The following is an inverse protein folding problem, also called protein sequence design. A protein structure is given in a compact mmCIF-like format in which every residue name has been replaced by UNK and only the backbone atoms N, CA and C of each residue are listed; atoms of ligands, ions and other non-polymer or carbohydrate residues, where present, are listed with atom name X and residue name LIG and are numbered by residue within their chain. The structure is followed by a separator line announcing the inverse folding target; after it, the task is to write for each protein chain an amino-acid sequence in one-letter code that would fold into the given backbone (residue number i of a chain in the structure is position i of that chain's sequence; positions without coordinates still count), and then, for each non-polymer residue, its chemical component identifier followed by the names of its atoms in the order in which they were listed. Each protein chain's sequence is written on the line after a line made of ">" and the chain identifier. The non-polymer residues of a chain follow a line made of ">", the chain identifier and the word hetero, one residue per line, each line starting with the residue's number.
data_IF_047440043830
#
_entry.id   IF_047440043830
#
_cell.length_a   1.000
_cell.length_b   1.000
_cell.length_c   1.000
_cell.angle_alpha   90.00
_cell.angle_beta   90.00
_cell.angle_gamma   90.00
#
_symmetry.space_group_name_H-M   'P 1'
#
loop_
_entity.id
_entity.type
_entity.pdbx_description
1 polymer ?
#
# COMPACT_ATOMS: atom_id res chain seq x y z
N UNK A 1 7.60 87.68 11.87
CA UNK A 1 8.56 87.26 11.07
C UNK A 1 9.66 86.61 11.37
N UNK A 2 9.94 85.56 10.58
CA UNK A 2 11.25 84.54 10.78
C UNK A 2 11.59 83.84 12.00
N UNK A 3 10.82 82.48 11.56
CA UNK A 3 12.36 81.98 12.61
C UNK A 3 13.13 80.33 11.80
N UNK A 4 14.67 80.67 11.41
CA UNK A 4 15.12 79.66 10.65
C UNK A 4 15.29 78.25 11.59
N UNK A 5 15.45 77.33 10.38
CA UNK A 5 15.46 75.71 10.81
C UNK A 5 16.80 75.92 10.16
N UNK A 6 17.91 75.01 11.06
CA UNK A 6 17.61 73.51 10.90
C UNK A 6 18.48 73.15 12.20
N UNK A 7 18.60 71.57 12.34
CA UNK A 7 19.50 70.79 11.63
C UNK A 7 18.97 69.21 12.58
N UNK A 8 18.59 67.88 11.80
CA UNK A 8 18.72 66.68 12.52
C UNK A 8 19.61 65.93 12.87
N UNK A 9 19.59 65.30 13.90
CA UNK A 9 20.04 63.92 13.96
C UNK A 9 19.51 62.93 13.96
N UNK A 10 18.69 61.91 13.78
CA UNK A 10 18.64 60.28 14.06
C UNK A 10 19.13 60.35 15.48
N UNK A 11 17.83 59.16 16.23
CA UNK A 11 18.11 58.63 17.07
C UNK A 11 17.09 57.47 16.91
N UNK A 12 17.41 56.50 16.22
CA UNK A 12 16.73 54.91 16.37
C UNK A 12 16.37 54.23 17.75
N UNK A 13 15.22 54.04 18.17
CA UNK A 13 15.16 52.82 18.40
C UNK A 13 13.40 52.28 18.41
N UNK A 14 12.81 51.87 17.15
CA UNK A 14 11.61 51.20 17.74
C UNK A 14 11.48 50.35 18.65
N UNK A 15 10.90 51.00 19.45
CA UNK A 15 10.30 49.89 20.20
C UNK A 15 8.56 49.14 19.45
N UNK A 16 8.86 48.03 18.26
CA UNK A 16 7.74 48.10 17.98
C UNK A 16 6.86 47.32 19.28
N UNK A 17 6.24 47.24 20.09
CA UNK A 17 5.42 46.75 20.00
C UNK A 17 4.64 45.39 19.07
N UNK A 18 4.98 44.15 19.05
CA UNK A 18 4.76 43.80 18.03
C UNK A 18 4.45 42.56 18.81
N UNK A 19 2.83 41.95 19.06
CA UNK A 19 2.29 41.07 19.74
C UNK A 19 2.38 40.35 18.67
N UNK A 20 3.69 39.40 18.63
CA UNK A 20 3.86 37.75 17.74
C UNK A 20 3.04 37.27 18.88
N UNK A 21 1.57 36.96 18.45
CA UNK A 21 0.83 35.43 18.19
C UNK A 21 2.12 34.36 17.50
N UNK A 22 3.13 33.22 18.08
CA UNK A 22 3.89 32.74 17.46
C UNK A 22 2.77 31.86 16.75
N UNK A 23 3.24 31.71 15.80
CA UNK A 23 2.05 30.71 14.96
C UNK A 23 2.92 29.60 15.50
N UNK A 24 1.38 28.61 15.84
CA UNK A 24 2.02 27.14 16.32
C UNK A 24 2.44 27.08 14.79
N UNK A 25 3.31 26.62 14.39
CA UNK A 25 4.06 25.84 13.23
C UNK A 25 2.61 24.97 13.10
N UNK A 26 2.02 24.33 12.55
CA UNK A 26 1.13 23.57 12.55
C UNK A 26 2.08 22.39 11.92
N UNK A 27 2.12 21.26 12.83
CA UNK A 27 2.14 19.69 12.81
C UNK A 27 1.89 19.48 11.28
N UNK A 28 3.30 19.50 10.29
CA UNK A 28 3.04 18.88 9.02
C UNK A 28 1.79 17.87 9.40
N UNK A 29 0.77 17.52 8.64
CA UNK A 29 -0.12 16.76 8.95
C UNK A 29 0.52 15.63 7.84
N UNK A 30 1.37 14.69 8.58
CA UNK A 30 1.31 12.84 8.09
C UNK A 30 0.44 12.49 7.20
N UNK A 31 0.70 13.01 6.31
CA UNK A 31 -0.27 12.31 4.71
C UNK A 31 -0.72 10.60 5.14
N UNK A 32 -1.92 10.73 5.17
CA UNK A 32 -2.65 9.73 5.14
C UNK A 32 -1.75 8.34 4.81
N UNK A 33 -2.02 7.32 5.63
CA UNK A 33 -1.44 5.69 4.76
C UNK A 33 -2.64 5.07 3.47
N UNK A 34 -1.90 4.78 2.36
CA UNK A 34 -2.44 4.55 1.08
C UNK A 34 -2.23 2.88 1.53
N UNK A 35 -3.23 2.15 0.35
CA UNK A 35 -3.49 1.10 0.62
C UNK A 35 -3.30 0.74 -1.49
N UNK A 36 -2.13 -0.26 -1.25
CA UNK A 36 -2.37 -0.32 -2.77
C UNK A 36 -2.36 -2.25 -3.16
N UNK A 37 -2.75 -2.63 -4.53
CA UNK A 37 -2.71 -3.78 -4.89
C UNK A 37 -1.83 -3.76 -6.00
N UNK A 38 -0.92 -4.09 -5.99
CA UNK A 38 0.04 -4.60 -7.32
C UNK A 38 0.25 -6.23 -7.76
N UNK A 39 0.89 -6.49 -8.67
CA UNK A 39 1.19 -7.71 -9.63
C UNK A 39 2.41 -8.00 -9.60
N UNK A 40 3.52 -6.73 -9.58
CA UNK A 40 4.97 -6.80 -10.02
C UNK A 40 5.46 -5.26 -9.04
N UNK A 41 6.74 -5.71 -9.44
CA UNK A 41 7.35 -4.49 -9.19
C UNK A 41 6.90 -3.33 -10.40
N UNK A 42 7.09 -3.78 -11.51
CA UNK A 42 6.88 -3.16 -12.84
C UNK A 42 5.39 -2.12 -12.44
N UNK A 43 4.95 -3.59 -12.03
CA UNK A 43 2.99 -2.48 -12.06
C UNK A 43 3.42 -1.56 -10.34
N UNK A 44 4.09 -2.03 -9.39
CA UNK A 44 4.38 -0.75 -8.26
C UNK A 44 4.42 0.59 -8.51
N UNK A 45 5.96 0.23 -9.83
CA UNK A 45 6.76 1.19 -9.99
C UNK A 45 5.30 2.57 -10.99
N UNK A 46 4.81 1.43 -11.94
CA UNK A 46 4.32 2.11 -12.95
C UNK A 46 2.98 2.99 -11.96
N UNK A 47 2.80 2.42 -11.09
CA UNK A 47 1.71 3.31 -9.94
C UNK A 47 2.20 4.62 -9.47
N UNK A 48 3.46 5.00 -9.70
CA UNK A 48 3.92 6.40 -9.66
C UNK A 48 4.24 7.14 -7.76
N UNK A 49 3.69 6.36 -7.02
CA UNK A 49 3.89 6.29 -5.58
C UNK A 49 5.11 5.86 -4.87
N UNK A 50 5.52 4.72 -5.37
CA UNK A 50 6.85 4.32 -4.72
C UNK A 50 8.28 4.39 -5.89
N UNK A 51 9.42 4.38 -5.39
CA UNK A 51 10.60 4.25 -6.34
C UNK A 51 10.90 2.61 -6.30
N UNK A 52 11.57 2.52 -7.76
CA UNK A 52 11.70 1.20 -8.16
C UNK A 52 12.45 0.35 -7.05
N UNK A 53 13.21 0.74 -6.72
CA UNK A 53 13.96 0.41 -4.99
C UNK A 53 12.87 -0.35 -3.99
N UNK A 54 12.31 0.28 -3.67
CA UNK A 54 11.12 0.37 -2.86
C UNK A 54 10.39 -0.40 -2.93
N UNK A 55 9.65 -0.64 -4.26
CA UNK A 55 9.15 -1.36 -5.27
C UNK A 55 9.39 -3.08 -4.92
N UNK A 56 10.51 -3.33 -5.54
CA UNK A 56 11.52 -4.29 -5.00
C UNK A 56 11.92 -5.24 -4.06
N UNK A 57 12.02 -3.99 -2.86
CA UNK A 57 12.18 -4.98 -1.73
C UNK A 57 10.85 -4.99 -0.95
N UNK A 58 9.72 -4.25 -1.39
CA UNK A 58 8.62 -4.87 -0.96
C UNK A 58 8.11 -6.07 -1.69
N UNK A 59 7.79 -6.55 -2.90
CA UNK A 59 8.08 -7.39 -3.31
C UNK A 59 8.49 -9.30 -3.08
N UNK A 60 9.78 -9.04 -3.16
CA UNK A 60 10.91 -9.73 -2.25
C UNK A 60 10.48 -10.21 -0.97
N UNK A 61 10.43 -8.83 -0.15
CA UNK A 61 9.60 -9.22 1.61
C UNK A 61 8.39 -10.14 1.41
N UNK A 62 7.29 -9.71 0.43
CA UNK A 62 5.91 -10.52 0.21
C UNK A 62 5.87 -11.86 -0.24
N UNK A 63 7.32 -12.15 -1.41
CA UNK A 63 7.60 -13.56 -1.45
C UNK A 63 8.30 -14.01 -0.49
N UNK A 64 9.10 -13.69 0.19
CA UNK A 64 9.62 -14.31 1.54
C UNK A 64 8.33 -14.83 2.25
N UNK A 65 7.28 -13.60 2.59
CA UNK A 65 6.28 -14.00 3.69
C UNK A 65 5.83 -15.59 2.77
N UNK A 66 5.30 -15.63 1.75
CA UNK A 66 4.80 -16.36 1.37
C UNK A 66 5.21 -17.61 1.29
N UNK A 67 6.84 -18.02 0.62
CA UNK A 67 7.40 -18.90 0.86
C UNK A 67 7.48 -19.76 2.45
N UNK A 68 7.69 -18.82 3.53
CA UNK A 68 7.37 -19.00 4.82
C UNK A 68 6.29 -19.24 5.57
N UNK A 69 5.32 -18.88 5.09
CA UNK A 69 4.17 -18.97 6.10
C UNK A 69 2.81 -19.63 4.83
N UNK A 70 2.93 -19.70 4.38
CA UNK A 70 1.84 -20.82 2.99
C UNK A 70 1.76 -21.84 3.80
N UNK A 71 0.16 -22.54 3.68
CA UNK A 71 -0.52 -23.44 4.21
C UNK A 71 -0.26 -24.35 3.37
N UNK A 72 0.68 -25.60 3.55
CA UNK A 72 0.65 -26.78 2.81
C UNK A 72 -0.21 -28.03 2.54
N UNK A 73 -0.32 -28.61 1.65
CA UNK A 73 -1.11 -29.48 1.40
C UNK A 73 -0.79 -30.24 0.93
N UNK A 74 -1.46 -31.64 1.12
CA UNK A 74 -0.61 -33.21 0.73
C UNK A 74 -0.82 -33.40 -0.74
N UNK A 75 -1.63 -32.77 -0.88
CA UNK A 75 -2.37 -33.12 -2.52
C UNK A 75 -2.81 -32.06 -3.32
N UNK A 76 -2.93 -31.75 -4.50
CA UNK A 76 -3.53 -30.95 -5.52
C UNK A 76 -4.37 -30.66 -5.05
N UNK A 77 -5.61 -31.40 -5.21
CA UNK A 77 -6.92 -31.89 -5.17
C UNK A 77 -7.44 -31.03 -3.42
N UNK A 78 -6.90 -31.20 -2.35
CA UNK A 78 -6.88 -30.54 -1.19
C UNK A 78 -6.49 -28.99 -1.14
N UNK A 79 -5.56 -28.59 -1.62
CA UNK A 79 -4.94 -27.34 -2.35
C UNK A 79 -6.09 -26.47 -2.78
N UNK A 80 -6.53 -27.14 -3.79
CA UNK A 80 -8.00 -26.53 -5.04
C UNK A 80 -8.79 -26.38 -4.32
N UNK A 81 -9.57 -27.42 -3.76
CA UNK A 81 -10.98 -27.14 -1.88
C UNK A 81 -10.79 -25.84 -1.36
N UNK A 82 -9.69 -25.73 -1.27
CA UNK A 82 -8.99 -24.26 -0.43
C UNK A 82 -9.14 -22.87 -1.07
N UNK A 83 -8.74 -22.72 -2.34
CA UNK A 83 -8.33 -22.05 -3.31
C UNK A 83 -9.11 -22.01 -4.54
N UNK A 84 -9.32 -22.60 -4.77
CA UNK A 84 -10.27 -22.90 -6.14
C UNK A 84 -9.15 -23.64 -7.03
N UNK A 85 -10.23 -23.97 -8.69
CA UNK A 85 -9.22 -24.86 -9.31
C UNK A 85 -7.67 -24.29 -10.12
N UNK A 86 -6.78 -24.88 -10.54
CA UNK A 86 -5.87 -24.26 -11.04
C UNK A 86 -5.18 -23.10 -10.09
N UNK A 87 -5.23 -23.11 -8.99
CA UNK A 87 -4.64 -21.77 -8.01
C UNK A 87 -4.12 -22.32 -6.92
N UNK A 88 -3.36 -23.67 -7.22
CA UNK A 88 -2.39 -24.19 -6.88
C UNK A 88 -1.12 -24.07 -7.69
N UNK A 89 0.08 -24.55 -6.30
CA UNK A 89 1.42 -24.98 -7.06
C UNK A 89 2.04 -25.73 -6.08
N UNK A 90 2.85 -26.70 -6.98
CA UNK A 90 3.75 -27.35 -5.73
C UNK A 90 5.03 -26.96 -5.23
N UNK A 91 5.35 -27.41 -3.79
CA UNK A 91 6.80 -26.67 -3.86
C UNK A 91 7.77 -27.91 -4.26
N UNK A 92 8.87 -27.38 -3.70
CA UNK A 92 10.65 -28.17 -3.36
C UNK A 92 9.97 -29.63 -2.80
N UNK A 93 9.29 -29.18 -1.37
CA UNK A 93 9.39 -30.35 -0.68
C UNK A 93 8.30 -31.87 -1.55
N UNK A 94 7.68 -31.24 -2.38
CA UNK A 94 6.58 -31.85 -3.29
C UNK A 94 5.42 -31.89 -2.83
N UNK A 95 5.20 -31.20 -1.36
CA UNK A 95 3.99 -30.37 -1.48
C UNK A 95 2.84 -29.46 -2.50
N UNK A 96 2.06 -29.47 -2.22
CA UNK A 96 0.57 -28.02 -2.92
C UNK A 96 0.88 -26.84 -1.85
N UNK A 97 0.51 -25.83 -2.47
CA UNK A 97 0.45 -24.25 -1.79
C UNK A 97 -0.43 -23.49 -2.98
N UNK A 98 -1.00 -22.64 -2.42
CA UNK A 98 -1.99 -21.86 -2.97
C UNK A 98 -1.02 -20.68 -3.90
N UNK A 99 -1.03 -20.24 -4.84
CA UNK A 99 -0.02 -19.71 -5.80
C UNK A 99 -0.76 -18.22 -5.33
N UNK A 100 0.42 -17.87 -4.95
CA UNK A 100 0.52 -16.09 -4.88
C UNK A 100 0.05 -15.27 -6.05
N UNK A 101 -1.00 -14.38 -6.03
CA UNK A 101 -1.75 -14.22 -7.43
C UNK A 101 -1.15 -12.33 -7.56
N UNK A 102 -1.39 -11.56 -6.08
CA UNK A 102 -1.01 -10.02 -6.15
C UNK A 102 -0.16 -9.85 -4.43
N UNK A 103 0.04 -9.01 -4.14
CA UNK A 103 0.71 -8.03 -3.51
C UNK A 103 -0.08 -6.74 -2.86
N UNK A 104 -0.16 -7.28 -1.36
CA UNK A 104 -0.91 -6.00 -1.09
C UNK A 104 0.04 -5.08 -0.08
N UNK A 105 0.09 -3.54 -0.69
CA UNK A 105 0.88 -2.54 -0.40
C UNK A 105 0.66 -1.87 0.87
N UNK A 106 0.68 -1.43 1.93
CA UNK A 106 0.66 -0.12 2.90
C UNK A 106 1.64 0.83 2.69
N UNK A 107 1.75 2.45 2.45
CA UNK A 107 2.86 2.93 2.82
C UNK A 107 2.12 4.61 2.94
N UNK A 108 2.54 5.43 3.31
CA UNK A 108 2.53 6.63 4.03
C UNK A 108 2.18 6.18 5.49
N UNK A 109 1.38 7.46 6.05
CA UNK A 109 1.15 7.62 7.44
C UNK A 109 2.27 7.43 8.29
N UNK A 110 3.33 7.95 8.24
CA UNK A 110 4.37 8.33 9.03
C UNK A 110 5.12 6.64 9.32
N UNK A 111 4.36 5.67 8.20
CA UNK A 111 4.96 4.46 8.83
C UNK A 111 5.87 3.63 7.91
N UNK A 112 6.92 2.61 7.87
CA UNK A 112 7.55 2.47 6.80
C UNK A 112 6.77 1.36 5.73
N UNK A 113 7.28 1.56 5.19
CA UNK A 113 6.17 0.46 3.45
C UNK A 113 6.34 -0.48 3.91
N UNK A 114 5.42 -1.32 3.80
CA UNK A 114 4.97 -3.01 3.80
C UNK A 114 4.43 -3.80 3.18
N UNK A 115 4.86 -4.97 2.87
CA UNK A 115 3.85 -5.75 1.58
C UNK A 115 3.26 -7.19 1.80
N UNK A 116 1.98 -7.48 1.65
CA UNK A 116 2.08 -8.83 1.88
C UNK A 116 1.78 -9.58 0.65
N UNK A 117 1.47 -10.77 0.65
CA UNK A 117 1.01 -11.58 -0.76
C UNK A 117 -0.41 -11.78 -0.27
N UNK A 118 -1.02 -11.74 -1.48
CA UNK A 118 -2.25 -12.14 -1.51
C UNK A 118 -2.45 -13.52 -2.34
N UNK A 119 -3.53 -13.75 -2.17
CA UNK A 119 -4.23 -15.03 -2.79
C UNK A 119 -5.59 -15.48 -3.12
N UNK A 120 -5.78 -16.05 -4.02
CA UNK A 120 -7.40 -16.31 -4.78
C UNK A 120 -8.14 -16.21 -3.38
N UNK A 121 -9.38 -15.17 -3.68
CA UNK A 121 -10.62 -15.20 -3.10
C UNK A 121 -11.62 -16.56 -3.45
N UNK A 122 -11.87 -17.26 -2.61
CA UNK A 122 -12.93 -18.11 -2.86
C UNK A 122 -14.74 -17.65 -2.42
N UNK A 123 -14.97 -16.27 -1.89
CA UNK A 123 -15.81 -16.07 -1.50
C UNK A 123 -16.97 -15.77 -2.69
N UNK A 124 -16.62 -15.24 -3.54
CA UNK A 124 -17.34 -14.95 -5.59
C UNK A 124 -17.31 -13.52 -5.53
N UNK A 125 -16.64 -12.28 -4.51
CA UNK A 125 -16.15 -11.49 -4.55
C UNK A 125 -15.05 -11.02 -5.53
N UNK A 126 -15.06 -9.81 -5.98
CA UNK A 126 -14.08 -9.07 -6.55
C UNK A 126 -12.60 -8.83 -5.81
N UNK A 127 -12.11 -9.75 -5.74
CA UNK A 127 -10.75 -9.13 -4.58
C UNK A 127 -9.93 -10.77 -4.46
N UNK A 128 -9.37 -10.29 -3.36
CA UNK A 128 -8.39 -11.60 -2.96
C UNK A 128 -8.44 -11.87 -1.46
N UNK A 129 -7.69 -13.02 -0.94
CA UNK A 129 -7.15 -12.76 0.59
C UNK A 129 -5.97 -12.68 1.11
N UNK A 130 -6.06 -12.55 2.63
CA UNK A 130 -4.43 -11.77 2.92
C UNK A 130 -3.82 -13.57 3.81
N UNK A 131 -2.85 -13.08 3.56
CA UNK A 131 -1.92 -14.34 4.79
C UNK A 131 -3.08 -14.86 5.87
N UNK A 132 -4.06 -13.99 6.28
CA UNK A 132 -5.02 -14.47 7.66
C UNK A 132 -6.12 -15.04 7.11
N UNK A 133 -6.95 -14.80 5.74
CA UNK A 133 -7.88 -15.60 5.24
C UNK A 133 -8.89 -14.25 5.22
N UNK A 134 -8.77 -12.99 5.22
CA UNK A 134 -9.40 -12.03 5.86
C UNK A 134 -8.92 -11.32 4.03
N UNK A 135 -10.63 -10.94 3.68
CA UNK A 135 -11.01 -10.64 2.53
C UNK A 135 -10.02 -9.20 2.17
N UNK A 136 -9.58 -8.87 0.98
CA UNK A 136 -9.05 -7.49 0.04
C UNK A 136 -9.99 -7.12 -0.92
N UNK A 137 -11.20 -6.45 -0.93
CA UNK A 137 -11.42 -6.15 -1.58
C UNK A 137 -11.05 -5.57 -2.99
N UNK A 138 -11.04 -5.51 -3.85
CA UNK A 138 -10.57 -5.10 -5.09
C UNK A 138 -11.25 -3.27 -5.58
N UNK A 139 -12.49 -3.46 -5.18
CA UNK A 139 -13.20 -2.66 -5.49
C UNK A 139 -13.32 -1.44 -4.50
N UNK A 140 -12.70 -1.46 -3.49
CA UNK A 140 -12.29 -0.39 -2.49
C UNK A 140 -11.83 1.06 -2.88
N UNK A 141 -12.90 1.99 -3.14
CA UNK A 141 -12.45 3.76 -3.33
C UNK A 141 -11.47 4.08 -2.75
N UNK A 142 -10.46 3.09 -1.61
CA UNK A 142 -9.54 4.03 -0.72
C UNK A 142 -8.53 3.13 -1.25
N UNK A 143 -8.33 2.45 -2.05
CA UNK A 143 -7.66 1.21 -2.84
C UNK A 143 -7.01 1.54 -4.17
N UNK A 144 -5.79 1.98 -4.26
CA UNK A 144 -5.07 2.15 -5.49
C UNK A 144 -5.17 0.29 -5.91
N UNK A 145 -5.50 -0.02 -7.44
CA UNK A 145 -5.30 -1.60 -7.70
C UNK A 145 -4.90 -1.33 -9.43
N UNK A 146 -3.73 -1.83 -9.65
CA UNK A 146 -3.09 -2.09 -11.14
C UNK A 146 -4.62 -2.58 -12.16
N UNK A 147 -4.78 -2.13 -13.10
CA UNK A 147 -5.63 -3.00 -13.88
C UNK A 147 -4.98 -4.55 -14.19
N UNK A 148 -4.10 -5.27 -13.93
CA UNK A 148 -3.42 -6.55 -13.70
C UNK A 148 -4.12 -7.03 -12.86
N UNK A 149 -3.52 -6.59 -11.48
CA UNK A 149 -4.25 -6.93 -10.02
C UNK A 149 -5.98 -6.85 -10.13
N UNK A 150 -6.62 -5.87 -11.05
CA UNK A 150 -8.19 -5.67 -11.07
C UNK A 150 -8.57 -7.07 -11.88
N UNK A 151 -7.89 -7.47 -13.12
CA UNK A 151 -8.39 -8.42 -13.60
C UNK A 151 -8.43 -9.99 -13.61
N UNK A 152 -7.11 -10.07 -12.31
CA UNK A 152 -7.07 -11.64 -11.58
C UNK A 152 -7.99 -11.18 -10.70
N UNK A 153 -8.41 -9.82 -9.66
CA UNK A 153 -9.66 -10.11 -8.67
C UNK A 153 -10.75 -10.47 -9.59
N UNK A 154 -11.49 -9.90 -10.74
CA UNK A 154 -12.75 -10.39 -11.66
C UNK A 154 -12.18 -11.95 -11.34
N UNK A 155 -11.37 -12.98 -12.59
CA UNK A 155 -11.47 -14.07 -12.43
C UNK A 155 -11.32 -14.35 -10.85
N UNK A 156 -10.93 -14.11 -9.99
CA UNK A 156 -11.23 -14.58 -8.28
C UNK A 156 -12.57 -14.79 -7.96
N UNK A 157 -13.37 -13.93 -8.37
CA UNK A 157 -15.15 -13.51 -8.81
C UNK A 157 -16.02 -14.86 -9.00
N UNK A 158 -15.39 -15.36 -10.09
CA UNK A 158 -16.06 -16.49 -11.05
C UNK A 158 -15.76 -17.66 -10.03
N UNK A 159 -14.76 -18.15 -9.12
CA UNK A 159 -14.64 -19.07 -8.37
C UNK A 159 -15.81 -19.33 -7.39
N UNK A 160 -16.07 -18.86 -7.05
CA UNK A 160 -17.40 -18.46 -5.46
C UNK A 160 -18.87 -18.85 -6.61
N UNK A 161 -18.89 -18.74 -7.54
CA UNK A 161 -20.38 -18.82 -8.32
C UNK A 161 -20.24 -20.14 -8.96
N UNK A 162 -18.83 -21.31 -9.21
CA UNK A 162 -19.10 -22.58 -9.98
C UNK A 162 -19.12 -23.36 -8.52
N UNK A 163 -19.21 -23.59 -7.35
CA UNK A 163 -19.39 -24.15 -6.53
C UNK A 163 -20.73 -24.65 -5.95
#
# INVERSE_FOLDING_TARGET
>A
MARLYPVIPLVAALAVAGCGKGEQKSAASVPPAEKAIYMSTADCVNGGKLTAEVCSILVERAVKIHEQTSETFKGLRSCEEASGPDRCERDMNGTYRMRMQAFFFEFGGGKPPNATPLYPSIDGKVGFRDTKKKAVAALDDNMIVSQQSLQVAYENSKIGKRR
#
